data_IF_334768189494
#
_entry.id   IF_334768189494
#
_cell.length_a   1.000
_cell.length_b   1.000
_cell.length_c   1.000
_cell.angle_alpha   90.00
_cell.angle_beta   90.00
_cell.angle_gamma   90.00
#
_symmetry.space_group_name_H-M   'P 1'
#
loop_
_entity.id
_entity.type
_entity.pdbx_description
1 polymer ?
#
# COMPACT_ATOMS: atom_id res chain seq x y z
N UNK A 1 9.40 -0.84 5.51
CA UNK A 1 8.65 0.54 5.56
C UNK A 1 7.47 0.31 6.71
N UNK A 2 6.57 -0.54 7.03
CA UNK A 2 6.05 -0.39 8.25
C UNK A 2 6.93 -0.70 9.50
N UNK A 3 7.63 -1.48 9.80
CA UNK A 3 8.33 -1.60 10.56
C UNK A 3 9.38 -0.54 10.93
N UNK A 4 9.63 -0.03 10.07
CA UNK A 4 10.35 1.05 10.26
C UNK A 4 9.94 2.42 10.77
N UNK A 5 8.77 2.46 10.38
CA UNK A 5 7.29 3.56 10.46
C UNK A 5 6.90 3.67 11.63
N UNK A 6 6.45 2.10 12.26
CA UNK A 6 5.86 2.18 13.87
C UNK A 6 7.33 2.09 14.51
N UNK A 7 8.71 1.79 14.75
CA UNK A 7 9.72 2.12 15.39
C UNK A 7 10.16 3.62 15.74
N UNK A 8 9.59 4.46 14.79
CA UNK A 8 10.35 5.85 14.84
C UNK A 8 9.26 6.40 15.41
N UNK A 9 7.80 6.06 15.87
CA UNK A 9 7.03 7.01 16.45
C UNK A 9 7.31 7.12 18.06
N UNK A 10 8.46 5.96 18.13
CA UNK A 10 8.69 5.59 19.78
C UNK A 10 10.25 5.79 20.28
N UNK A 11 10.63 6.76 19.32
CA UNK A 11 12.46 6.92 19.63
C UNK A 11 12.49 8.24 20.33
N UNK A 12 11.30 8.89 21.11
CA UNK A 12 11.56 10.11 21.98
C UNK A 12 11.78 9.25 23.15
N UNK A 13 11.18 8.26 23.33
CA UNK A 13 11.18 7.34 24.60
C UNK A 13 10.79 5.72 24.29
N UNK A 14 12.05 5.36 24.17
CA UNK A 14 11.54 3.59 23.67
C UNK A 14 11.70 3.40 24.74
N UNK A 15 11.32 1.86 24.70
CA UNK A 15 11.03 0.69 25.57
C UNK A 15 11.98 -0.75 25.36
N UNK A 16 12.17 -1.56 26.14
CA UNK A 16 13.02 -2.47 26.00
C UNK A 16 12.19 -3.52 24.45
N UNK A 17 10.94 -3.40 24.53
CA UNK A 17 10.22 -3.99 23.47
C UNK A 17 10.34 -3.47 22.24
N UNK A 18 10.65 -2.00 21.87
CA UNK A 18 10.82 -1.71 21.18
C UNK A 18 12.13 -1.76 20.33
N UNK A 19 13.07 -2.12 21.64
CA UNK A 19 14.75 -2.43 21.22
C UNK A 19 14.98 -4.15 21.26
N UNK A 20 13.90 -4.81 21.31
CA UNK A 20 13.74 -5.94 21.07
C UNK A 20 13.65 -6.08 19.20
N UNK A 21 12.57 -4.85 19.37
CA UNK A 21 12.05 -5.45 17.61
C UNK A 21 12.56 -4.45 16.58
N UNK A 22 13.47 -3.43 17.51
CA UNK A 22 14.58 -2.89 16.85
C UNK A 22 15.55 -4.22 16.07
N UNK A 23 15.98 -4.89 16.79
CA UNK A 23 17.34 -5.78 16.74
C UNK A 23 16.68 -6.96 15.98
N UNK A 24 15.24 -7.92 15.89
CA UNK A 24 14.53 -8.17 15.25
C UNK A 24 14.89 -7.99 13.66
N UNK A 25 14.66 -6.35 13.28
CA UNK A 25 14.62 -5.49 12.00
C UNK A 25 15.67 -6.21 11.90
N UNK A 26 16.99 -5.38 12.41
CA UNK A 26 18.34 -5.71 12.06
C UNK A 26 19.20 -7.48 11.64
N UNK A 27 18.46 -7.99 12.65
CA UNK A 27 19.08 -9.32 12.30
C UNK A 27 18.32 -9.58 10.72
N UNK A 28 16.90 -9.47 10.53
CA UNK A 28 15.88 -9.67 8.99
C UNK A 28 16.88 -9.05 8.08
N UNK A 29 17.24 -7.55 8.31
CA UNK A 29 18.08 -6.96 7.21
C UNK A 29 19.80 -7.63 6.98
N UNK A 30 20.29 -8.43 7.94
CA UNK A 30 21.17 -8.47 7.57
C UNK A 30 21.09 -10.07 7.23
N UNK A 31 20.52 -10.96 7.32
CA UNK A 31 20.07 -12.20 7.00
C UNK A 31 19.47 -12.00 5.29
N UNK A 32 18.87 -10.55 5.38
CA UNK A 32 18.27 -10.54 3.80
C UNK A 32 19.46 -9.68 2.88
N UNK A 33 20.46 -9.25 3.04
CA UNK A 33 21.19 -8.79 2.46
C UNK A 33 21.90 -8.81 0.82
N UNK A 34 21.51 -10.48 0.70
CA UNK A 34 21.28 -10.69 -0.80
C UNK A 34 19.98 -10.60 -1.00
N UNK A 35 18.71 -10.19 -1.08
CA UNK A 35 17.24 -10.16 -1.22
C UNK A 35 17.63 -8.65 -2.24
N UNK A 36 16.97 -8.68 -3.16
CA UNK A 36 16.30 -7.76 -4.31
C UNK A 36 15.40 -7.75 -4.80
N UNK A 37 14.98 -6.87 -5.61
CA UNK A 37 13.51 -7.04 -6.57
C UNK A 37 14.30 -6.97 -8.22
N UNK A 38 14.08 -7.72 -8.79
CA UNK A 38 14.41 -8.20 -10.24
C UNK A 38 13.12 -8.21 -11.39
N UNK A 39 13.80 -6.72 -11.87
CA UNK A 39 13.17 -6.80 -12.99
C UNK A 39 13.39 -7.12 -14.20
N UNK A 40 12.07 -7.72 -14.92
CA UNK A 40 11.96 -8.71 -16.21
C UNK A 40 11.44 -7.70 -17.22
N UNK A 41 11.59 -8.29 -18.51
CA UNK A 41 11.37 -7.24 -19.36
C UNK A 41 9.74 -7.99 -19.53
N UNK A 42 8.63 -7.43 -19.62
CA UNK A 42 7.25 -8.06 -20.27
C UNK A 42 6.68 -7.40 -20.93
N UNK A 43 6.30 -7.56 -21.80
CA UNK A 43 5.17 -6.67 -23.27
C UNK A 43 4.42 -6.33 -22.73
N UNK A 44 3.53 -6.00 -21.53
CA UNK A 44 2.55 -5.00 -21.24
C UNK A 44 3.04 -4.72 -20.19
N UNK A 45 3.50 -3.09 -19.64
CA UNK A 45 3.94 -2.45 -18.39
C UNK A 45 2.81 -1.39 -17.98
N UNK A 46 1.39 -1.83 -17.57
CA UNK A 46 0.97 -1.41 -16.73
C UNK A 46 0.71 -1.29 -15.78
N UNK A 47 0.59 0.31 -14.95
CA UNK A 47 0.85 0.77 -13.58
C UNK A 47 -0.32 0.11 -13.12
N UNK A 48 -0.19 -0.90 -12.30
CA UNK A 48 -1.34 -0.99 -11.27
C UNK A 48 -1.10 -0.98 -9.88
N UNK A 49 -1.70 -0.41 -8.91
CA UNK A 49 -1.34 -0.26 -7.69
C UNK A 49 -2.55 -1.54 -6.90
N UNK A 50 -2.17 -1.17 -5.08
CA UNK A 50 -3.07 -1.78 -4.37
C UNK A 50 -3.34 -0.81 -3.19
N UNK A 51 -3.85 -1.09 -2.24
CA UNK A 51 -4.50 -0.32 -1.24
C UNK A 51 -4.47 -1.16 -0.09
N UNK A 52 -4.08 -0.78 0.81
CA UNK A 52 -5.00 -1.65 2.35
C UNK A 52 -5.00 -0.42 3.64
N UNK A 53 -5.36 -1.01 4.50
CA UNK A 53 -5.29 -0.21 6.06
C UNK A 53 -5.59 -1.54 7.07
N UNK A 54 -4.72 -1.01 8.31
CA UNK A 54 -4.74 -2.29 9.47
C UNK A 54 -5.89 -1.73 10.56
N UNK A 55 -7.27 -1.06 10.11
CA UNK A 55 -8.37 -0.10 10.84
C UNK A 55 -7.94 -0.23 12.51
N UNK A 56 -7.61 0.96 13.33
CA UNK A 56 -7.42 1.08 14.27
C UNK A 56 -6.10 0.23 15.02
N UNK A 57 -5.18 -0.16 14.11
CA UNK A 57 -4.03 -0.83 14.59
C UNK A 57 -2.60 -0.20 15.46
N UNK A 58 -3.43 1.06 15.89
CA UNK A 58 -2.31 2.37 16.61
C UNK A 58 -3.27 2.03 18.16
N UNK A 59 -2.52 1.20 19.00
CA UNK A 59 -3.24 1.40 20.27
C UNK A 59 -3.15 2.42 21.47
N UNK A 60 -2.74 3.65 20.96
CA UNK A 60 -2.10 4.84 21.25
C UNK A 60 -3.17 6.15 21.39
N UNK A 61 -3.77 5.82 19.89
CA UNK A 61 -4.52 6.61 19.18
C UNK A 61 -5.38 6.45 18.45
N UNK A 62 -6.13 5.02 18.30
CA UNK A 62 -6.60 4.33 16.95
C UNK A 62 -6.70 4.98 16.09
N UNK A 63 -5.42 5.77 15.75
CA UNK A 63 -5.34 5.62 14.25
C UNK A 63 -5.13 4.37 13.61
N UNK A 64 -5.88 4.54 12.30
CA UNK A 64 -5.38 3.25 11.27
C UNK A 64 -3.94 3.30 10.97
N UNK A 65 -3.22 3.01 10.11
CA UNK A 65 -2.15 2.50 9.19
C UNK A 65 -2.84 2.35 7.84
N UNK A 66 -2.50 3.64 7.07
CA UNK A 66 -2.55 3.16 5.48
C UNK A 66 -1.15 2.69 4.89
N UNK A 67 -1.29 1.47 3.91
CA UNK A 67 -0.58 1.02 2.47
C UNK A 67 -0.93 1.11 1.52
N UNK A 68 0.32 1.36 0.78
CA UNK A 68 0.05 0.93 -0.56
C UNK A 68 1.41 0.24 -1.64
N UNK A 69 1.11 -0.47 -2.52
CA UNK A 69 2.03 -1.10 -3.24
C UNK A 69 1.93 -0.58 -4.54
N UNK A 70 2.83 -0.30 -5.79
CA UNK A 70 2.75 -0.04 -7.26
C UNK A 70 3.39 -0.79 -7.79
N UNK A 71 2.76 -2.04 -8.23
CA UNK A 71 3.98 -2.33 -9.86
C UNK A 71 3.68 -1.91 -11.37
N UNK A 72 4.82 -2.02 -11.83
CA UNK A 72 5.13 -1.67 -13.61
C UNK A 72 5.89 -3.14 -13.87
N UNK A 73 4.66 -3.71 -14.93
CA UNK A 73 5.36 -4.88 -15.56
C UNK A 73 5.75 -5.89 -14.76
N UNK A 74 6.72 -6.18 -14.07
CA UNK A 74 7.34 -7.78 -13.73
C UNK A 74 7.17 -7.26 -11.72
N UNK A 75 7.88 -6.21 -11.95
CA UNK A 75 8.03 -5.93 -10.27
C UNK A 75 7.97 -4.16 -9.64
N UNK A 76 7.52 -4.62 -8.28
CA UNK A 76 6.76 -3.32 -7.37
C UNK A 76 8.01 -2.25 -7.59
N UNK A 77 7.58 -1.20 -7.69
CA UNK A 77 8.91 0.16 -8.02
C UNK A 77 8.37 0.99 -6.81
N UNK A 78 7.63 1.37 -5.98
CA UNK A 78 6.88 2.12 -5.39
C UNK A 78 5.66 1.96 -4.17
N UNK A 79 6.00 2.07 -3.16
CA UNK A 79 5.21 1.26 -2.24
C UNK A 79 5.44 2.66 -1.11
N UNK A 80 4.19 2.25 0.01
CA UNK A 80 4.17 3.27 1.01
C UNK A 80 3.47 3.49 1.83
N UNK A 81 4.03 2.97 3.46
CA UNK A 81 3.22 2.70 4.59
C UNK A 81 3.42 4.40 5.52
N UNK A 82 1.48 4.63 5.79
CA UNK A 82 1.79 5.68 6.58
C UNK A 82 0.28 5.83 7.56
N UNK A 83 0.66 6.19 8.97
CA UNK A 83 -0.12 6.30 9.90
C UNK A 83 -1.44 7.54 9.39
N UNK A 84 -2.64 7.32 9.53
CA UNK A 84 -3.81 8.13 9.05
C UNK A 84 -3.91 9.47 9.90
N UNK A 85 -4.03 10.34 9.45
CA UNK A 85 -4.47 12.07 10.18
C UNK A 85 -5.37 11.73 11.43
N UNK A 86 -6.49 11.04 10.67
CA UNK A 86 -7.64 11.21 11.60
C UNK A 86 -8.22 9.56 12.22
N UNK A 87 -9.06 9.27 13.12
CA UNK A 87 -9.27 8.32 13.41
C UNK A 87 -10.67 7.85 12.47
N UNK A 88 -10.65 6.59 11.90
CA UNK A 88 -11.93 6.62 11.12
C UNK A 88 -12.73 5.58 12.14
N UNK A 89 -14.19 5.41 11.73
CA UNK A 89 -14.83 5.17 12.35
C UNK A 89 -15.52 3.63 11.77
N UNK A 90 -14.63 3.26 11.03
CA UNK A 90 -14.79 1.91 10.13
C UNK A 90 -13.69 1.54 9.77
N UNK A 91 -13.95 -0.12 9.29
CA UNK A 91 -12.75 -0.51 8.11
C UNK A 91 -13.06 0.08 7.37
N UNK A 92 -14.03 0.44 6.51
CA UNK A 92 -14.51 0.56 5.20
C UNK A 92 -13.80 2.40 4.98
N UNK A 93 -14.22 2.80 6.06
CA UNK A 93 -13.57 4.47 6.07
C UNK A 93 -12.03 4.67 6.14
N UNK A 94 -11.30 3.43 7.14
CA UNK A 94 -9.93 3.62 6.91
C UNK A 94 -9.56 2.96 5.65
N UNK A 95 -9.64 1.85 4.94
CA UNK A 95 -9.62 1.64 3.74
C UNK A 95 -10.33 2.56 2.44
N UNK A 96 -11.18 3.59 2.71
CA UNK A 96 -11.03 4.76 1.79
C UNK A 96 -10.54 5.41 1.51
N UNK A 97 -9.66 5.88 3.09
CA UNK A 97 -8.98 6.78 3.13
C UNK A 97 -7.09 6.63 2.84
N UNK A 98 -7.37 4.94 2.50
CA UNK A 98 -5.84 4.35 2.18
C UNK A 98 -5.99 4.33 0.34
N UNK A 99 -7.22 4.18 0.23
CA UNK A 99 -7.39 4.59 -1.39
C UNK A 99 -7.36 5.95 -1.74
N UNK A 100 -7.75 6.61 -1.14
CA UNK A 100 -7.48 8.17 -1.56
C UNK A 100 -5.84 8.46 -1.53
N UNK A 101 -4.85 7.76 -0.86
CA UNK A 101 -3.88 8.39 -1.15
C UNK A 101 -3.36 7.33 -2.05
N UNK A 102 -3.17 6.25 -2.37
CA UNK A 102 -3.01 5.28 -3.59
C UNK A 102 -3.52 6.17 -4.80
N UNK A 103 -4.58 6.87 -5.00
CA UNK A 103 -4.89 7.70 -6.04
C UNK A 103 -3.98 8.10 -6.28
N UNK A 104 -3.83 9.34 -5.31
CA UNK A 104 -2.77 10.75 -5.48
C UNK A 104 -1.91 9.95 -6.11
N UNK A 105 -0.61 8.53 -5.28
CA UNK A 105 0.18 8.24 -5.76
C UNK A 105 0.12 7.45 -7.22
N UNK A 106 -0.96 7.19 -7.86
CA UNK A 106 -1.09 6.93 -9.09
C UNK A 106 -1.45 8.14 -9.99
N UNK A 107 -2.05 8.79 -9.93
CA UNK A 107 -1.71 10.17 -10.40
C UNK A 107 -0.23 10.56 -10.93
N UNK A 108 -0.10 10.40 -9.87
CA UNK A 108 1.61 11.48 -9.70
C UNK A 108 2.69 10.35 -10.69
N UNK A 109 2.57 8.74 -10.21
CA UNK A 109 3.38 7.77 -11.15
C UNK A 109 3.05 8.15 -12.73
N UNK A 110 1.71 8.26 -12.99
CA UNK A 110 1.20 8.41 -13.84
C UNK A 110 1.47 9.33 -15.01
N UNK A 111 1.69 10.20 -14.74
CA UNK A 111 2.45 11.75 -14.88
C UNK A 111 3.64 11.42 -15.56
N UNK A 112 4.37 11.16 -14.28
CA UNK A 112 6.18 10.57 -14.53
C UNK A 112 6.40 9.97 -15.55
N UNK A 113 5.25 8.71 -15.76
CA UNK A 113 6.06 7.79 -17.05
C UNK A 113 5.75 8.48 -18.28
N UNK A 114 4.57 9.38 -18.38
CA UNK A 114 4.09 10.37 -19.29
C UNK A 114 5.72 11.28 -19.89
N UNK A 115 5.86 11.92 -18.51
CA UNK A 115 6.81 12.37 -19.00
C UNK A 115 8.46 11.60 -19.38
N UNK A 116 7.98 9.88 -19.28
CA UNK A 116 9.32 9.67 -19.58
C UNK A 116 8.96 8.77 -20.88
N UNK A 117 7.88 9.37 -21.17
CA UNK A 117 7.55 8.44 -23.26
C UNK A 117 6.74 7.27 -22.60
N UNK A 118 6.21 6.44 -21.64
CA UNK A 118 5.29 5.66 -21.16
C UNK A 118 4.22 5.51 -21.04
N UNK A 119 3.32 6.01 -22.21
CA UNK A 119 1.74 6.47 -22.20
C UNK A 119 0.90 5.35 -21.38
N UNK A 120 0.22 5.93 -20.17
CA UNK A 120 -0.61 4.71 -19.74
C UNK A 120 -2.00 5.31 -20.07
N UNK A 121 -2.80 5.13 -20.68
CA UNK A 121 -3.60 5.25 -21.61
C UNK A 121 -5.47 4.92 -20.74
N UNK A 122 -5.34 4.05 -20.21
CA UNK A 122 -6.33 3.51 -19.89
C UNK A 122 -6.23 3.96 -17.72
N UNK A 123 -7.48 4.11 -17.30
CA UNK A 123 -7.50 4.05 -15.77
C UNK A 123 -6.47 3.15 -15.16
N UNK A 124 -6.07 4.01 -13.90
CA UNK A 124 -4.80 3.30 -13.01
C UNK A 124 -5.51 1.74 -12.28
N UNK A 125 -5.51 0.80 -12.40
CA UNK A 125 -6.02 -0.07 -11.45
C UNK A 125 -5.42 0.02 -10.17
N UNK A 126 -6.19 -0.11 -8.87
CA UNK A 126 -5.96 0.19 -7.56
C UNK A 126 -6.97 -1.03 -6.75
N UNK A 127 -6.15 -2.08 -6.73
CA UNK A 127 -6.86 -3.21 -5.68
C UNK A 127 -7.27 -2.48 -4.56
N UNK A 128 -7.94 -3.09 -3.80
CA UNK A 128 -8.42 -3.30 -2.48
C UNK A 128 -9.93 -4.14 -2.26
N UNK A 129 -8.87 -4.76 -0.41
CA UNK A 129 -9.98 -6.43 -0.25
C UNK A 129 -11.24 -5.58 0.55
N UNK A 130 -11.32 -4.28 0.60
CA UNK A 130 -12.93 -4.10 1.15
C UNK A 130 -14.07 -3.13 0.09
N UNK A 131 -14.75 -4.85 -0.21
CA UNK A 131 -15.95 -3.89 -1.27
C UNK A 131 -16.80 -2.94 -1.08
N UNK A 132 -16.94 -2.39 0.42
CA UNK A 132 -17.86 -1.28 1.34
C UNK A 132 -16.63 -0.15 0.46
N UNK A 133 -15.44 -0.09 0.73
CA UNK A 133 -14.63 1.15 0.63
C UNK A 133 -15.14 1.14 -1.04
N UNK A 134 -14.77 0.29 -1.92
CA UNK A 134 -14.95 -0.14 -3.43
C UNK A 134 -16.61 0.46 -3.43
N UNK A 135 -17.63 0.15 -3.10
CA UNK A 135 -18.91 0.72 -3.25
C UNK A 135 -18.92 2.06 -3.13
N UNK A 136 -18.51 2.24 -2.04
CA UNK A 136 -18.41 3.85 -1.86
C UNK A 136 -18.00 4.65 -2.08
N UNK A 137 -16.70 4.34 -3.44
CA UNK A 137 -15.86 5.20 -4.43
C UNK A 137 -16.89 5.37 -5.63
N UNK A 138 -17.86 4.20 -6.06
CA UNK A 138 -18.44 3.99 -7.17
C UNK A 138 -19.81 4.55 -7.43
N UNK A 139 -20.51 4.69 -5.96
CA UNK A 139 -21.87 5.67 -5.54
C UNK A 139 -21.85 6.34 -4.77
N UNK A 140 -22.28 7.55 -5.21
CA UNK A 140 -22.17 8.91 -4.73
C UNK A 140 -23.01 9.46 -2.98
N UNK A 141 -23.88 8.03 -2.27
CA UNK A 141 -24.28 8.42 -1.14
C UNK A 141 -23.83 8.81 0.16
N UNK A 142 -24.25 9.76 0.18
CA UNK A 142 -23.94 10.41 1.18
C UNK A 142 -24.20 9.65 2.86
N UNK A 143 -22.99 10.39 3.63
CA UNK A 143 -22.75 10.10 5.12
C UNK A 143 -22.01 11.55 5.29
N UNK A 144 -22.85 11.89 6.47
CA UNK A 144 -21.96 12.66 7.56
C UNK A 144 -20.65 12.20 8.10
N UNK A 145 -19.99 12.84 8.02
CA UNK A 145 -18.44 12.89 8.49
C UNK A 145 -17.60 13.93 8.74
N UNK A 146 -16.65 13.88 9.15
CA UNK A 146 -15.65 15.23 9.42
C UNK A 146 -15.25 15.36 7.92
N UNK A 147 -14.88 16.67 7.96
CA UNK A 147 -14.64 17.43 7.09
C UNK A 147 -13.31 17.31 6.10
N UNK A 148 -12.33 16.87 6.84
CA UNK A 148 -11.12 16.16 6.14
C UNK A 148 -11.42 14.25 5.62
N UNK A 149 -11.99 14.18 6.07
CA UNK A 149 -12.53 12.53 5.40
C UNK A 149 -13.78 12.90 4.70
N UNK A 150 -14.34 13.59 4.50
CA UNK A 150 -14.78 14.28 2.99
C UNK A 150 -14.28 14.78 2.21
N UNK A 151 -13.52 15.39 2.29
CA UNK A 151 -12.75 15.71 1.27
C UNK A 151 -12.12 14.80 0.48
N UNK A 152 -11.27 13.61 1.16
CA UNK A 152 -10.44 12.28 0.42
C UNK A 152 -12.05 11.26 0.04
N UNK A 153 -13.07 11.53 0.43
CA UNK A 153 -14.56 10.95 -0.12
C UNK A 153 -14.45 11.51 -1.59
N UNK A 154 -14.90 12.82 -1.80
CA UNK A 154 -14.77 13.41 -2.54
C UNK A 154 -13.50 13.48 -4.04
N UNK A 155 -12.70 13.41 -3.24
CA UNK A 155 -11.34 13.54 -4.18
C UNK A 155 -11.33 11.69 -4.75
N UNK A 156 -11.66 10.86 -4.24
CA UNK A 156 -11.52 9.18 -4.57
C UNK A 156 -12.88 9.04 -5.61
N UNK A 157 -13.74 9.98 -5.40
CA UNK A 157 -15.33 9.35 -6.12
C UNK A 157 -14.64 10.40 -7.29
N UNK A 158 -14.71 11.61 -7.03
CA UNK A 158 -14.24 12.71 -8.56
C UNK A 158 -13.02 11.89 -9.41
N UNK A 159 -12.07 11.46 -8.80
CA UNK A 159 -11.33 10.73 -9.67
C UNK A 159 -11.02 9.23 -10.36
N UNK A 160 -12.40 8.69 -9.49
CA UNK A 160 -13.23 7.18 -10.40
C UNK A 160 -13.99 7.21 -11.22
N UNK A 161 -14.59 8.62 -10.86
CA UNK A 161 -15.67 9.35 -12.05
C UNK A 161 -15.53 9.69 -13.21
N UNK A 162 -13.87 10.34 -13.80
CA UNK A 162 -13.41 10.50 -14.83
C UNK A 162 -12.74 9.73 -14.91
N UNK A 163 -12.60 8.37 -14.68
CA UNK A 163 -11.72 7.45 -15.37
C UNK A 163 -10.42 7.58 -14.85
N UNK A 164 -9.68 8.36 -14.22
CA UNK A 164 -8.47 8.63 -14.11
C UNK A 164 -7.69 7.22 -13.22
N UNK A 165 -8.27 6.35 -12.09
CA UNK A 165 -8.37 5.52 -11.40
C UNK A 165 -9.48 4.21 -11.80
N UNK A 166 -9.55 2.85 -11.42
CA UNK A 166 -10.33 1.88 -11.50
C UNK A 166 -10.60 0.85 -10.46
N UNK A 167 -11.22 1.37 -9.49
CA UNK A 167 -11.09 0.57 -8.08
C UNK A 167 -11.66 -0.69 -8.11
N UNK A 168 -10.81 -1.70 -8.01
CA UNK A 168 -11.32 -3.06 -8.28
C UNK A 168 -11.10 -4.01 -6.98
N UNK A 169 -11.81 -4.88 -6.78
CA UNK A 169 -11.32 -6.12 -5.91
C UNK A 169 -9.96 -6.92 -5.54
N UNK A 170 -9.73 -7.30 -5.04
CA UNK A 170 -8.84 -7.94 -5.14
C UNK A 170 -9.10 -9.12 -3.30
N UNK A 171 -9.04 -10.47 -3.47
CA UNK A 171 -9.01 -11.35 -2.41
C UNK A 171 -7.96 -10.86 -1.11
N UNK A 172 -7.97 -11.08 -0.08
CA UNK A 172 -6.69 -10.83 1.02
C UNK A 172 -5.70 -11.23 1.01
N UNK A 173 -6.02 -12.66 0.90
CA UNK A 173 -5.06 -13.12 -0.03
C UNK A 173 -3.93 -12.80 -0.83
N UNK A 174 -4.10 -12.25 -1.76
CA UNK A 174 -3.64 -11.34 -2.89
C UNK A 174 -3.04 -9.90 -2.61
N UNK A 175 -3.76 -8.92 -1.68
CA UNK A 175 -3.48 -8.33 -1.06
C UNK A 175 -2.13 -7.88 -0.94
N UNK A 176 -1.42 -6.93 -1.56
CA UNK A 176 0.26 -6.56 -1.60
C UNK A 176 0.01 -5.40 -0.49
N UNK A 177 -0.83 -4.99 -0.17
CA UNK A 177 -0.48 -3.89 0.66
C UNK A 177 -0.31 -3.84 2.22
N UNK A 178 -0.57 -5.72 2.52
CA UNK A 178 -0.53 -5.98 3.74
C UNK A 178 0.45 -5.68 4.76
N UNK A 179 1.22 -6.03 3.66
CA UNK A 179 3.05 -6.29 4.53
C UNK A 179 3.34 -4.39 4.70
N UNK A 180 2.43 -3.37 4.63
CA UNK A 180 2.70 -2.14 4.97
C UNK A 180 1.95 -1.62 5.47
N UNK A 181 0.89 -2.36 6.01
CA UNK A 181 -0.04 -2.22 7.19
C UNK A 181 -0.46 -2.65 8.37
N UNK A 182 0.21 -4.01 8.46
CA UNK A 182 0.31 -4.97 9.70
C UNK A 182 1.51 -5.70 9.58
N UNK A 183 1.57 -6.34 11.26
CA UNK A 183 2.35 -6.84 11.39
C UNK A 183 2.21 -8.46 11.39
N UNK A 184 2.71 -9.06 10.18
CA UNK A 184 2.44 -10.56 9.55
C UNK A 184 3.02 -11.53 10.09
N UNK A 185 2.40 -12.81 10.69
CA UNK A 185 2.88 -13.88 10.69
C UNK A 185 4.18 -14.29 8.96
N UNK A 186 5.55 -14.92 9.97
CA UNK A 186 6.59 -14.77 9.14
C UNK A 186 6.03 -15.49 7.65
N UNK A 187 5.26 -16.80 7.55
CA UNK A 187 5.20 -17.57 6.30
C UNK A 187 4.64 -16.39 5.65
N UNK A 188 3.19 -15.71 5.87
CA UNK A 188 2.56 -14.96 5.28
C UNK A 188 3.59 -13.12 4.83
N UNK A 189 4.37 -12.97 5.35
CA UNK A 189 5.19 -12.02 5.48
C UNK A 189 6.36 -12.27 3.99
N UNK A 190 6.80 -13.91 4.55
CA UNK A 190 8.04 -14.28 3.60
C UNK A 190 6.70 -14.65 1.72
N UNK A 191 5.56 -14.99 1.94
CA UNK A 191 4.63 -14.80 1.15
C UNK A 191 4.92 -13.41 0.04
N UNK A 192 4.14 -12.91 0.87
CA UNK A 192 3.88 -11.22 0.11
C UNK A 192 5.04 -10.86 -0.38
N UNK A 193 6.31 -10.87 0.60
CA UNK A 193 7.85 -10.24 0.39
C UNK A 193 8.13 -10.79 -1.14
N UNK A 194 8.02 -12.06 -1.50
CA UNK A 194 7.99 -12.95 -2.97
C UNK A 194 7.26 -12.44 -3.76
N UNK A 195 5.86 -12.30 -3.77
CA UNK A 195 4.65 -11.48 -4.48
C UNK A 195 5.42 -9.85 -4.80
N UNK A 196 5.99 -9.33 -3.87
CA UNK A 196 6.73 -8.07 -4.26
C UNK A 196 7.69 -7.93 -5.23
N UNK A 197 8.10 -8.95 -5.32
CA UNK A 197 9.28 -9.56 -6.44
C UNK A 197 10.78 -9.66 -5.34
N UNK A 198 10.49 -10.08 -4.06
CA UNK A 198 11.77 -9.15 -2.96
C UNK A 198 12.20 -11.00 -3.03
N UNK A 199 13.62 -11.83 -3.96
CA UNK A 199 14.03 -12.97 -3.49
C UNK A 199 14.99 -12.27 -3.62
N UNK A 200 16.17 -13.67 -3.02
CA UNK A 200 17.58 -14.09 -2.97
C UNK A 200 17.87 -14.23 -4.12
N UNK A 201 19.21 -13.61 -4.14
CA UNK A 201 20.32 -13.99 -5.72
C UNK A 201 20.70 -15.06 -5.15
N UNK A 202 19.87 -16.09 -6.58
CA UNK A 202 19.72 -17.46 -6.60
C UNK A 202 19.21 -17.41 -7.96
N UNK A 203 19.77 -16.07 -9.31
CA UNK A 203 19.91 -16.59 -10.77
C UNK A 203 21.00 -17.36 -10.73
N UNK A 204 20.14 -18.60 -11.25
CA UNK A 204 21.13 -19.91 -12.44
C UNK A 204 21.31 -18.66 -13.59
N UNK A 205 22.63 -17.95 -14.27
CA UNK A 205 22.37 -17.54 -15.60
C UNK A 205 21.71 -18.46 -16.75
N UNK A 206 20.65 -18.71 -17.14
CA UNK A 206 20.00 -19.67 -17.87
C UNK A 206 20.76 -18.62 -18.83
N UNK A 207 21.54 -18.88 -19.85
CA UNK A 207 22.09 -18.48 -21.09
C UNK A 207 20.95 -18.60 -22.06
#
# INVERSE_FOLDING_TARGET
MYATSLLSRFMESPTETHYGAAKRLLRYLQGTINYGIWYKTTPDSRLTGYCDSDWAGSQDDMKSTSGYAFKLGSGIFSWGSKKQDSVALSSAEAEYVAAAGAACQAIWLKRILEDMGELQSSATQIFCDNKSAIAMAKNPIQHNRTKHIDIKYHFLRDVQAKGHIEMKYCPTEEQLADIFTNALPRDRFQFLRRMLGVTDKCIKEEY
#
